data_IF_425946388142
#
_entry.id   IF_425946388142
#
_cell.length_a   1.000
_cell.length_b   1.000
_cell.length_c   1.000
_cell.angle_alpha   90.00
_cell.angle_beta   90.00
_cell.angle_gamma   90.00
#
_symmetry.space_group_name_H-M   'P 1'
#
loop_
_entity.id
_entity.type
_entity.pdbx_description
1 polymer ?
#
# COMPACT_ATOMS: atom_id res chain seq x y z
N UNK A 1 -7.12 -12.02 -21.47
CA UNK A 1 -6.72 -11.80 -19.99
C UNK A 1 -6.07 -10.48 -19.93
N UNK A 2 -5.89 -9.26 -19.89
CA UNK A 2 -4.99 -8.77 -19.63
C UNK A 2 -3.86 -9.10 -18.62
N UNK A 3 -2.35 -9.36 -18.94
CA UNK A 3 -1.67 -9.68 -17.28
C UNK A 3 -1.52 -8.72 -16.44
N UNK A 4 -2.59 -8.68 -15.68
CA UNK A 4 -2.58 -7.69 -14.63
C UNK A 4 -2.31 -8.26 -13.24
N UNK A 5 -1.58 -8.23 -12.89
CA UNK A 5 -1.03 -8.62 -11.11
C UNK A 5 -2.24 -7.58 -10.18
N UNK A 6 -2.64 -8.83 -9.54
CA UNK A 6 -3.71 -7.91 -8.39
C UNK A 6 -3.24 -8.34 -6.98
N UNK A 7 -3.70 -7.07 -6.18
CA UNK A 7 -3.23 -7.69 -4.16
C UNK A 7 -4.32 -7.12 -3.91
N UNK A 8 -4.65 -7.77 -2.97
CA UNK A 8 -5.79 -7.68 -1.91
C UNK A 8 -5.34 -7.22 -0.31
N UNK A 9 -5.65 -6.76 0.35
CA UNK A 9 -5.51 -6.56 2.07
C UNK A 9 -7.30 -6.11 2.50
N UNK A 10 -7.06 -6.85 3.64
CA UNK A 10 -8.29 -6.73 4.42
C UNK A 10 -8.00 -6.32 6.02
N UNK A 11 -9.43 -5.69 6.38
CA UNK A 11 -8.91 -5.71 8.11
C UNK A 11 -10.35 -4.83 8.28
N UNK A 12 -10.03 -4.84 9.46
CA UNK A 12 -11.61 -4.40 10.50
C UNK A 12 -11.40 -2.94 10.62
N UNK A 13 -12.65 -2.15 9.95
CA UNK A 13 -12.38 -0.17 10.17
C UNK A 13 -12.97 -0.62 11.86
N UNK A 14 -12.14 0.17 12.62
CA UNK A 14 -12.37 0.14 14.07
C UNK A 14 -13.67 0.85 14.71
N UNK A 15 -14.13 1.72 13.76
CA UNK A 15 -15.17 2.86 13.92
C UNK A 15 -16.38 2.07 13.53
N UNK A 16 -16.40 1.19 12.36
CA UNK A 16 -17.80 0.58 12.47
C UNK A 16 -17.87 -0.89 12.83
N UNK A 17 -16.72 -1.53 13.05
CA UNK A 17 -16.50 -2.65 14.02
C UNK A 17 -16.63 -3.65 12.18
N UNK A 18 -16.91 -3.04 11.12
CA UNK A 18 -17.19 -3.44 9.35
C UNK A 18 -15.88 -4.44 8.83
N UNK A 19 -16.07 -5.30 8.54
CA UNK A 19 -14.49 -5.65 7.78
C UNK A 19 -14.86 -5.27 6.09
N UNK A 20 -13.68 -4.52 6.10
CA UNK A 20 -13.31 -4.27 4.78
C UNK A 20 -12.10 -5.24 3.95
N UNK A 21 -11.86 -4.57 2.81
CA UNK A 21 -11.26 -5.22 1.67
C UNK A 21 -11.22 -4.91 0.63
N UNK A 22 -9.53 -4.40 0.13
CA UNK A 22 -9.62 -3.51 -0.47
C UNK A 22 -8.78 -4.87 -1.47
N UNK A 23 -9.02 -4.42 -2.89
CA UNK A 23 -8.54 -4.88 -3.91
C UNK A 23 -8.26 -3.97 -4.77
N UNK A 24 -6.84 -3.85 -5.36
CA UNK A 24 -5.65 -3.21 -6.32
C UNK A 24 -5.96 -4.15 -7.39
N UNK A 25 -6.21 -3.68 -8.43
CA UNK A 25 -5.38 -4.49 -9.93
C UNK A 25 -4.62 -3.45 -10.65
N UNK A 26 -3.42 -3.70 -10.87
CA UNK A 26 -2.20 -3.08 -11.81
C UNK A 26 -2.67 -3.45 -13.06
N UNK A 27 -2.87 -2.44 -13.97
CA UNK A 27 -3.18 -2.74 -15.44
C UNK A 27 -1.97 -1.91 -16.03
N UNK A 28 -1.00 -2.61 -16.55
CA UNK A 28 0.20 -2.84 -17.74
C UNK A 28 0.18 -2.12 -18.71
N UNK A 29 -0.87 -1.08 -19.28
CA UNK A 29 -0.91 -0.79 -21.20
C UNK A 29 -1.71 0.93 -21.01
N UNK A 30 -0.87 1.47 -21.67
CA UNK A 30 0.19 2.25 -22.23
C UNK A 30 1.16 2.94 -20.80
N UNK A 31 0.63 1.95 -19.54
CA UNK A 31 1.28 2.12 -18.45
C UNK A 31 0.55 1.80 -17.43
N UNK A 32 1.46 1.60 -16.33
CA UNK A 32 0.85 1.35 -14.79
C UNK A 32 -0.31 1.98 -14.89
N UNK A 33 -1.28 1.61 -14.20
CA UNK A 33 -2.29 2.21 -13.72
C UNK A 33 -3.39 1.38 -12.66
N UNK A 34 -3.88 1.81 -11.48
CA UNK A 34 -4.50 1.28 -10.89
C UNK A 34 -6.27 0.80 -10.71
N UNK A 35 -6.67 -0.38 -10.92
CA UNK A 35 -7.84 0.29 -10.64
C UNK A 35 -8.49 -0.23 -9.23
N UNK A 36 -9.02 0.37 -8.31
CA UNK A 36 -9.01 0.31 -6.48
C UNK A 36 -10.61 -0.40 -6.24
N UNK A 37 -10.78 -1.24 -5.52
CA UNK A 37 -12.19 -1.95 -5.19
C UNK A 37 -12.00 -1.68 -3.73
N UNK A 38 -13.42 -1.82 -3.07
CA UNK A 38 -13.28 -1.37 -1.79
C UNK A 38 -14.32 -2.40 -1.39
N UNK A 39 -14.41 -3.49 -1.14
CA UNK A 39 -15.55 -3.86 -0.59
C UNK A 39 -15.81 -4.08 1.10
N UNK A 40 -17.09 -4.04 1.66
CA UNK A 40 -17.82 -3.51 2.76
C UNK A 40 -18.59 -4.82 3.25
N UNK A 41 -18.16 -5.69 3.77
CA UNK A 41 -19.10 -6.77 4.27
C UNK A 41 -20.49 -5.91 5.06
N UNK A 42 -20.59 -4.99 5.62
CA UNK A 42 -21.91 -5.03 6.16
C UNK A 42 -23.33 -4.68 4.89
N UNK A 43 -22.60 -4.06 4.35
CA UNK A 43 -23.12 -3.47 2.79
C UNK A 43 -23.21 -4.68 1.57
N UNK A 44 -22.34 -5.74 1.57
CA UNK A 44 -22.09 -6.45 0.47
C UNK A 44 -21.90 -6.39 -0.60
N UNK A 45 -21.09 -4.82 -0.67
CA UNK A 45 -20.99 -4.43 -2.00
C UNK A 45 -19.47 -4.13 -2.52
N UNK A 46 -19.46 -3.76 -3.86
CA UNK A 46 -18.15 -3.22 -4.32
C UNK A 46 -18.34 -2.02 -4.39
N UNK A 47 -17.33 -1.03 -4.02
CA UNK A 47 -17.07 0.31 -4.19
C UNK A 47 -15.57 0.56 -5.20
N UNK A 48 -15.60 0.91 -6.40
CA UNK A 48 -14.89 1.59 -7.02
C UNK A 48 -14.22 3.10 -6.00
N UNK A 49 -13.18 3.07 -6.09
CA UNK A 49 -12.44 4.57 -5.20
C UNK A 49 -11.62 4.73 -6.82
N UNK A 50 -11.71 6.31 -6.10
CA UNK A 50 -11.08 6.77 -7.54
C UNK A 50 -9.40 7.40 -6.30
N UNK A 51 -8.26 7.22 -7.37
CA UNK A 51 -6.85 7.20 -6.61
C UNK A 51 -6.34 8.34 -6.95
N UNK A 52 -5.24 8.13 -6.29
CA UNK A 52 -4.10 9.88 -6.44
C UNK A 52 -3.46 9.72 -7.16
N UNK A 53 -3.17 9.86 -8.59
CA UNK A 53 -1.89 10.14 -9.66
C UNK A 53 -0.60 10.00 -9.47
N UNK A 54 -0.43 10.27 -7.90
CA UNK A 54 1.04 9.68 -7.51
C UNK A 54 1.04 8.05 -7.39
N UNK A 55 0.26 7.62 -7.10
CA UNK A 55 -0.20 5.77 -6.73
C UNK A 55 -0.26 5.14 -8.02
N UNK A 56 -0.48 5.66 -9.19
CA UNK A 56 -0.83 4.90 -10.59
C UNK A 56 0.14 4.78 -10.98
N UNK A 57 1.39 4.76 -11.25
CA UNK A 57 2.72 4.78 -11.60
C UNK A 57 3.05 3.75 -10.60
N UNK A 58 2.96 3.09 -9.69
CA UNK A 58 3.87 2.58 -8.91
C UNK A 58 3.30 1.08 -8.82
N UNK A 59 4.44 0.63 -8.59
CA UNK A 59 4.10 -1.44 -8.33
C UNK A 59 3.98 -1.64 -7.29
N UNK A 60 3.22 -2.41 -6.41
CA UNK A 60 3.00 -3.39 -5.27
C UNK A 60 3.87 -4.62 -5.23
N UNK A 61 4.29 -5.19 -3.89
CA UNK A 61 4.08 -6.50 -3.76
C UNK A 61 3.27 -7.39 -3.19
N UNK A 62 3.02 -8.33 -3.34
CA UNK A 62 1.79 -9.03 -2.58
C UNK A 62 1.87 -9.49 -1.23
N UNK A 63 3.03 -8.66 -0.43
CA UNK A 63 3.16 -8.67 1.18
C UNK A 63 2.59 -7.66 1.45
N UNK A 64 1.54 -7.60 2.46
CA UNK A 64 0.78 -6.35 2.77
C UNK A 64 0.62 -6.97 4.39
N UNK A 65 0.55 -5.88 5.14
CA UNK A 65 0.33 -6.05 7.04
C UNK A 65 -0.57 -5.03 7.64
N UNK A 66 -1.10 -5.12 8.30
CA UNK A 66 -2.15 -4.13 8.61
C UNK A 66 -1.90 -3.30 10.44
N UNK A 67 -1.70 -2.56 10.82
CA UNK A 67 -1.85 -2.09 12.01
C UNK A 67 -2.42 -0.49 11.68
N UNK A 68 -3.26 -0.41 12.57
CA UNK A 68 -3.91 0.56 13.54
C UNK A 68 -5.08 1.25 12.32
N UNK A 69 -5.91 0.34 11.82
CA UNK A 69 -6.31 0.69 10.37
C UNK A 69 -6.04 1.09 8.89
N UNK A 70 -5.01 0.86 8.92
CA UNK A 70 -4.32 1.20 7.99
C UNK A 70 -3.55 -0.47 7.32
N UNK A 71 -3.76 -0.29 5.77
CA UNK A 71 -3.03 -1.73 5.54
C UNK A 71 -1.74 -1.35 4.79
N UNK A 72 -1.06 -1.75 4.56
CA UNK A 72 0.36 -1.49 4.27
C UNK A 72 1.03 -2.31 3.35
N UNK A 73 1.68 -1.94 2.05
CA UNK A 73 2.17 -2.29 0.79
C UNK A 73 3.91 -1.98 0.66
N UNK A 74 4.58 -3.18 0.32
CA UNK A 74 5.64 -2.70 0.18
C UNK A 74 5.51 -2.13 -1.84
N UNK A 75 5.66 -1.31 -2.14
CA UNK A 75 5.74 -0.50 -3.01
C UNK A 75 7.31 -0.06 -4.33
N UNK A 76 7.42 -0.04 -5.41
CA UNK A 76 8.58 0.44 -5.91
C UNK A 76 8.30 1.34 -7.03
N UNK A 77 8.90 1.99 -7.88
CA UNK A 77 9.08 2.74 -8.90
C UNK A 77 9.85 1.92 -9.84
N UNK A 78 9.49 1.54 -10.87
CA UNK A 78 10.28 0.97 -12.23
C UNK A 78 11.37 2.09 -12.43
N UNK A 79 12.83 1.37 -12.51
CA UNK A 79 13.48 2.93 -12.64
C UNK A 79 13.49 2.72 -14.25
N UNK A 80 14.04 4.20 -14.56
CA UNK A 80 14.17 5.05 -15.82
C UNK A 80 15.03 4.41 -16.87
N UNK A 81 15.77 3.69 -16.04
CA UNK A 81 17.69 2.85 -17.22
C UNK A 81 17.08 0.88 -16.22
N UNK A 82 17.59 0.16 -16.80
CA UNK A 82 17.55 -0.96 -16.56
C UNK A 82 18.90 -1.40 -15.03
N UNK A 83 19.61 -0.93 -15.06
CA UNK A 83 20.84 -1.19 -14.36
C UNK A 83 20.63 0.36 -12.92
N UNK A 84 19.45 1.22 -13.14
CA UNK A 84 19.22 1.65 -11.86
C UNK A 84 18.66 0.99 -10.80
N UNK A 85 18.81 0.94 -9.30
CA UNK A 85 17.84 0.76 -8.36
C UNK A 85 16.58 0.94 -8.00
N UNK A 86 15.98 0.27 -7.93
CA UNK A 86 14.51 0.28 -7.77
C UNK A 86 14.37 0.92 -6.29
N UNK A 87 13.70 1.92 -6.26
CA UNK A 87 13.40 3.27 -5.14
C UNK A 87 12.49 1.78 -4.69
N UNK A 88 12.39 1.92 -3.37
CA UNK A 88 11.56 0.59 -2.48
C UNK A 88 10.51 2.17 -1.59
N UNK A 89 9.60 1.82 -1.50
CA UNK A 89 8.75 2.87 -0.16
C UNK A 89 7.45 2.16 0.10
N UNK A 90 6.88 2.86 1.27
CA UNK A 90 5.55 2.05 1.70
C UNK A 90 4.68 2.73 1.12
N UNK A 91 3.66 1.79 0.99
CA UNK A 91 2.15 2.30 0.55
C UNK A 91 1.27 1.97 1.61
N UNK A 92 0.30 3.11 2.05
CA UNK A 92 -0.33 3.01 2.98
C UNK A 92 -1.95 3.21 2.70
N UNK A 93 -3.12 2.56 3.27
CA UNK A 93 -4.32 2.87 2.67
C UNK A 93 -4.86 2.92 4.17
N UNK A 94 -5.73 3.73 4.17
CA UNK A 94 -6.95 4.15 5.36
C UNK A 94 -8.19 3.61 4.92
N UNK A 95 -8.59 2.43 5.66
CA UNK A 95 -9.54 1.95 5.72
C UNK A 95 -10.89 3.06 5.96
N UNK A 96 -11.09 4.12 6.51
CA UNK A 96 -11.50 5.26 7.32
C UNK A 96 -11.76 6.20 6.69
N UNK A 97 -10.78 6.89 5.81
CA UNK A 97 -11.25 7.80 4.77
C UNK A 97 -10.96 7.36 3.51
N UNK A 98 -10.51 6.17 2.99
CA UNK A 98 -10.58 5.04 1.89
C UNK A 98 -9.55 5.94 0.79
N UNK A 99 -8.40 6.32 1.66
CA UNK A 99 -7.45 7.23 0.72
C UNK A 99 -6.37 6.53 0.69
N UNK A 100 -5.18 6.65 -0.29
CA UNK A 100 -3.96 6.23 -0.15
C UNK A 100 -3.10 7.28 -0.01
N UNK A 101 -1.55 6.81 0.93
CA UNK A 101 -0.70 7.96 1.48
C UNK A 101 0.64 6.76 0.98
N UNK A 102 1.78 7.75 1.16
CA UNK A 102 2.61 7.42 0.84
C UNK A 102 3.84 7.22 2.55
N UNK A 103 4.01 6.34 3.22
CA UNK A 103 4.48 6.72 4.66
C UNK A 103 6.90 7.09 4.04
N UNK A 104 7.04 8.04 4.69
CA UNK A 104 8.45 8.34 4.70
C UNK A 104 9.07 7.83 5.30
N UNK A 105 9.32 6.22 4.79
CA UNK A 105 10.71 5.92 5.68
C UNK A 105 11.99 6.42 5.85
N UNK A 106 12.93 7.21 6.47
CA UNK A 106 14.14 7.02 6.91
C UNK A 106 15.15 6.32 5.90
N UNK A 107 15.80 7.06 5.16
CA UNK A 107 16.71 6.79 3.94
C UNK A 107 17.94 5.58 4.90
N UNK A 108 17.98 5.36 5.97
CA UNK A 108 18.58 3.95 6.63
C UNK A 108 17.59 2.80 6.51
N UNK A 109 16.35 3.39 6.97
CA UNK A 109 15.14 1.56 6.53
C UNK A 109 14.97 1.80 5.25
N UNK A 110 15.32 2.38 4.57
CA UNK A 110 15.02 2.35 2.66
C UNK A 110 16.09 1.32 2.82
N UNK A 111 17.20 1.14 3.06
CA UNK A 111 18.32 0.71 2.55
C UNK A 111 17.94 -0.77 3.00
N UNK A 112 17.19 -0.88 4.25
CA UNK A 112 16.92 -2.23 5.09
C UNK A 112 15.78 -2.82 4.21
N UNK A 113 14.95 -1.99 3.95
CA UNK A 113 13.60 -2.70 2.95
C UNK A 113 14.29 -3.73 1.38
N UNK A 114 14.77 -2.72 0.90
CA UNK A 114 15.55 -3.00 -0.42
C UNK A 114 16.37 -4.28 -0.73
N UNK A 115 16.94 -4.41 0.75
CA UNK A 115 17.58 -5.57 0.92
C UNK A 115 17.44 -7.21 1.76
N UNK A 116 15.99 -6.47 2.38
CA UNK A 116 15.19 -7.76 2.99
C UNK A 116 14.01 -7.85 3.09
N UNK A 117 13.63 -9.33 2.94
CA UNK A 117 12.20 -9.34 2.47
C UNK A 117 10.93 -9.62 3.77
N UNK A 118 11.89 -9.31 5.05
CA UNK A 118 11.03 -8.69 6.13
C UNK A 118 10.54 -7.30 6.37
N UNK A 119 10.94 -5.95 5.30
CA UNK A 119 10.87 -4.91 5.08
C UNK A 119 9.27 -4.42 5.96
N UNK A 120 8.15 -4.70 6.02
CA UNK A 120 7.19 -4.14 6.63
C UNK A 120 6.95 -5.01 7.93
N UNK A 121 8.14 -5.61 8.39
CA UNK A 121 7.89 -5.67 10.13
C UNK A 121 8.80 -4.44 10.61
N UNK A 122 9.18 -3.68 10.23
CA UNK A 122 10.05 -2.64 11.26
C UNK A 122 8.34 -1.29 10.92
N UNK A 123 7.52 -1.77 10.08
CA UNK A 123 6.32 -0.32 10.24
C UNK A 123 5.57 -0.88 12.11
N UNK A 124 5.72 -2.72 12.12
CA UNK A 124 5.35 -2.80 13.04
C UNK A 124 6.08 -2.72 14.36
N UNK A 125 7.56 -2.33 14.28
CA UNK A 125 8.22 -1.85 15.47
C UNK A 125 7.53 -1.18 16.33
N UNK A 126 8.00 -0.85 17.75
CA UNK A 126 7.58 0.24 18.61
C UNK A 126 8.09 1.58 18.53
N UNK A 127 9.63 1.30 17.56
CA UNK A 127 10.35 2.16 16.50
C UNK A 127 9.92 3.16 16.10
N UNK A 128 9.22 2.74 14.95
CA UNK A 128 8.51 3.16 13.84
C UNK A 128 6.99 4.14 14.55
N UNK A 129 6.22 3.39 15.43
CA UNK A 129 5.27 3.39 15.54
C UNK A 129 5.68 5.22 16.67
N UNK A 130 6.36 5.16 16.93
CA UNK A 130 6.75 6.26 18.39
C UNK A 130 7.63 7.73 17.20
N UNK A 131 7.62 7.55 16.27
CA UNK A 131 7.97 8.51 15.21
C UNK A 131 6.85 9.11 14.43
N UNK A 132 5.56 8.51 14.15
CA UNK A 132 4.48 8.78 13.58
C UNK A 132 3.71 9.62 14.22
N UNK A 133 3.56 9.03 15.61
CA UNK A 133 3.36 10.59 16.77
C UNK A 133 4.29 11.65 16.79
N UNK A 134 5.32 11.77 16.59
CA UNK A 134 6.07 12.81 16.75
C UNK A 134 5.91 14.40 15.45
N UNK A 135 5.04 14.03 14.43
CA UNK A 135 4.78 14.84 13.07
C UNK A 135 3.78 15.60 13.62
N UNK A 136 4.01 16.94 14.85
CA UNK A 136 3.14 17.81 15.00
C UNK A 136 3.37 19.28 14.44
#
# INVERSE_FOLDING_TARGET
>A
MPLGNSFVGFSVCADTSDIKIVKINVLETPGVHWEVELFTLSSRSWKRLSINPLFELCHLTSKHIFIDGLIYWDGFHKPSLDDEPKTHFIVSFDLKKEEFGEVDICQQERTNISNNPYSLSVIASPFFQSRSYLTI
#
